data_IF_032109630936
#
_entry.id   IF_032109630936
#
_cell.length_a   1.000
_cell.length_b   1.000
_cell.length_c   1.000
_cell.angle_alpha   90.00
_cell.angle_beta   90.00
_cell.angle_gamma   90.00
#
_symmetry.space_group_name_H-M   'P 1'
#
loop_
_entity.id
_entity.type
_entity.pdbx_description
1 polymer ?
#
# COMPACT_ATOMS: atom_id res chain seq x y z
N UNK A 1 12.35 1.36 6.27
CA UNK A 1 11.37 0.89 4.91
C UNK A 1 11.88 -0.32 4.62
N UNK A 2 11.60 -1.16 3.73
CA UNK A 2 11.83 -2.75 3.51
C UNK A 2 10.74 -2.77 2.16
N UNK A 3 11.77 -3.31 1.20
CA UNK A 3 10.64 -3.91 0.10
C UNK A 3 10.75 -5.46 0.25
N UNK A 4 9.29 -6.44 -0.22
CA UNK A 4 9.20 -7.50 0.38
C UNK A 4 8.62 -7.87 -0.95
N UNK A 5 9.48 -9.00 -1.68
CA UNK A 5 9.40 -9.18 -3.22
C UNK A 5 7.91 -10.19 -2.78
N UNK A 6 7.29 -9.95 -3.79
CA UNK A 6 5.28 -10.35 -3.68
C UNK A 6 5.38 -11.21 -5.16
N UNK A 7 4.61 -12.37 -5.17
CA UNK A 7 4.30 -13.06 -6.24
C UNK A 7 2.83 -12.64 -7.26
N UNK A 8 2.58 -12.83 -8.23
CA UNK A 8 1.23 -12.89 -8.44
C UNK A 8 0.70 -11.53 -8.92
N UNK A 9 1.57 -10.51 -8.95
CA UNK A 9 1.39 -9.17 -9.58
C UNK A 9 0.49 -8.30 -8.50
N UNK A 10 0.83 -8.81 -7.05
CA UNK A 10 0.45 -8.41 -6.06
C UNK A 10 1.05 -6.88 -5.36
N UNK A 11 0.57 -5.79 -4.76
CA UNK A 11 0.87 -4.65 -4.53
C UNK A 11 0.39 -4.31 -3.02
N UNK A 12 0.98 -4.35 -1.83
CA UNK A 12 0.16 -3.86 -0.66
C UNK A 12 1.54 -3.07 0.10
N UNK A 13 1.08 -2.06 0.40
CA UNK A 13 1.75 -0.94 1.56
C UNK A 13 1.23 -1.38 3.07
N UNK A 14 2.11 -1.42 3.67
CA UNK A 14 1.44 -1.48 5.83
C UNK A 14 2.38 -0.40 6.50
N UNK A 15 2.17 0.02 7.19
CA UNK A 15 2.73 0.93 8.41
C UNK A 15 1.92 0.56 9.86
N UNK A 16 3.37 0.35 10.13
CA UNK A 16 3.30 -0.19 11.88
C UNK A 16 2.59 -1.26 11.82
N UNK A 17 2.51 -2.17 10.76
CA UNK A 17 2.20 -3.63 10.96
C UNK A 17 0.72 -3.35 9.74
N UNK A 18 0.69 -2.48 10.37
CA UNK A 18 -0.88 -2.24 9.52
C UNK A 18 -1.08 -1.79 7.69
N UNK A 19 -1.76 -2.55 7.36
CA UNK A 19 -2.37 -2.54 5.62
C UNK A 19 -2.92 -1.48 5.52
N UNK A 20 -2.42 -0.28 5.01
CA UNK A 20 -3.12 0.66 4.21
C UNK A 20 -3.54 0.91 2.87
N UNK A 21 -2.96 0.07 1.79
CA UNK A 21 -3.73 -0.33 0.59
C UNK A 21 -2.96 -1.56 0.00
N UNK A 22 -4.25 -2.13 -0.61
CA UNK A 22 -3.29 -3.40 -1.42
C UNK A 22 -4.28 -3.17 -2.79
N UNK A 23 -3.75 -3.34 -3.81
CA UNK A 23 -3.86 -3.54 -5.62
C UNK A 23 -4.94 -4.80 -5.99
N UNK A 24 -4.56 -5.62 -5.02
CA UNK A 24 -5.30 -6.86 -4.79
C UNK A 24 -7.15 -6.92 -4.56
N UNK A 25 -6.84 -5.69 -3.36
CA UNK A 25 -8.68 -5.48 -3.71
C UNK A 25 -8.88 -4.61 -4.66
N UNK A 26 -8.15 -3.55 -4.67
CA UNK A 26 -8.78 -2.33 -5.72
C UNK A 26 -8.49 -2.42 -7.26
N UNK A 27 -7.60 -3.60 -7.57
CA UNK A 27 -7.47 -4.20 -8.53
C UNK A 27 -6.72 -2.73 -9.59
N UNK A 28 -6.14 -2.17 -8.74
CA UNK A 28 -5.35 -0.61 -9.57
C UNK A 28 -4.11 -0.70 -8.81
N UNK A 29 -3.45 -0.02 -9.29
CA UNK A 29 -1.98 0.51 -8.84
C UNK A 29 -2.26 1.77 -8.25
N UNK A 30 -1.66 2.69 -6.98
CA UNK A 30 -2.19 3.22 -6.50
C UNK A 30 -1.72 4.72 -7.17
N UNK A 31 -1.45 6.06 -6.88
CA UNK A 31 -1.08 7.54 -7.35
C UNK A 31 -0.51 7.22 -6.14
N UNK A 32 0.72 8.66 -6.30
CA UNK A 32 2.00 8.63 -4.91
C UNK A 32 0.70 9.49 -4.19
N UNK A 33 0.21 10.22 -4.07
CA UNK A 33 -0.21 11.02 -3.60
C UNK A 33 -1.81 9.87 -2.62
N UNK A 34 -2.12 9.30 -3.40
CA UNK A 34 -3.44 8.19 -2.34
C UNK A 34 -2.22 7.72 -1.07
N UNK A 35 -1.42 7.64 -1.31
CA UNK A 35 -0.48 6.82 -0.33
C UNK A 35 0.03 7.38 0.92
N UNK A 36 0.58 8.82 0.32
CA UNK A 36 0.67 9.75 1.50
C UNK A 36 -0.64 10.18 2.03
N UNK A 37 -1.77 10.77 1.52
CA UNK A 37 -2.55 11.20 2.44
C UNK A 37 -3.29 10.00 3.16
N UNK A 38 -2.75 8.61 2.84
CA UNK A 38 -3.51 7.37 3.52
C UNK A 38 -2.64 6.80 4.85
N UNK A 39 -1.41 8.06 4.85
CA UNK A 39 -0.20 7.69 5.89
C UNK A 39 -0.78 8.64 6.71
N UNK A 40 -0.84 10.07 6.19
CA UNK A 40 -1.16 11.43 6.96
C UNK A 40 -2.74 11.24 7.72
N UNK A 41 -3.56 10.90 6.97
CA UNK A 41 -4.82 10.47 7.64
C UNK A 41 -4.94 9.82 8.86
N UNK A 42 -3.98 8.74 9.02
CA UNK A 42 -3.77 7.51 9.55
C UNK A 42 -2.95 8.01 10.98
N UNK A 43 -1.88 8.51 11.07
CA UNK A 43 -0.38 8.71 11.51
C UNK A 43 -0.08 10.53 11.98
#
# INVERSE_FOLDING_TARGET
>A
MELIPASGGIFEVTVNEEKIYSKKETGKFPQVEEIINKMDEKF
#
